data_IF_200678675649
#
_entry.id   IF_200678675649
#
_cell.length_a   1.000
_cell.length_b   1.000
_cell.length_c   1.000
_cell.angle_alpha   90.00
_cell.angle_beta   90.00
_cell.angle_gamma   90.00
#
_symmetry.space_group_name_H-M   'P 1'
#
loop_
_entity.id
_entity.type
_entity.pdbx_description
1 polymer ?
#
# COMPACT_ATOMS: atom_id res chain seq x y z
N UNK A 1 -15.63 3.70 -24.05
CA UNK A 1 -16.39 3.41 -24.99
C UNK A 1 -18.25 3.75 -23.81
N UNK A 2 -18.82 4.23 -23.75
CA UNK A 2 -19.92 4.81 -23.05
C UNK A 2 -20.97 3.94 -23.89
N UNK A 3 -21.42 3.32 -22.33
CA UNK A 3 -23.15 2.35 -22.42
C UNK A 3 -24.23 3.73 -22.07
N UNK A 4 -24.86 4.19 -22.87
CA UNK A 4 -25.80 5.10 -22.59
C UNK A 4 -25.51 6.87 -22.69
N UNK A 5 -24.40 7.18 -23.32
CA UNK A 5 -24.05 8.38 -23.57
C UNK A 5 -22.90 8.78 -22.36
N UNK A 6 -23.34 8.08 -21.66
CA UNK A 6 -22.29 8.59 -20.06
C UNK A 6 -20.84 8.27 -20.08
N UNK A 7 -20.29 9.43 -20.06
CA UNK A 7 -18.61 8.99 -19.90
C UNK A 7 -18.21 8.34 -18.55
N UNK A 8 -17.24 7.37 -18.88
CA UNK A 8 -17.09 6.30 -17.91
C UNK A 8 -16.00 6.54 -17.37
N UNK A 9 -15.53 6.89 -16.23
CA UNK A 9 -14.41 7.45 -15.36
C UNK A 9 -14.00 5.61 -15.14
N UNK A 10 -12.74 4.94 -16.02
CA UNK A 10 -12.26 4.16 -15.27
C UNK A 10 -11.76 4.14 -14.37
N UNK A 11 -11.98 2.57 -13.15
CA UNK A 11 -10.86 2.61 -12.03
C UNK A 11 -10.18 1.38 -12.04
N UNK A 12 -9.63 1.02 -11.48
CA UNK A 12 -8.41 0.19 -10.94
C UNK A 12 -9.67 -1.16 -11.10
N UNK A 13 -10.59 -1.30 -10.58
CA UNK A 13 -11.76 -2.49 -10.36
C UNK A 13 -12.39 -2.73 -11.81
N UNK A 14 -11.82 -2.13 -13.36
CA UNK A 14 -12.05 -2.35 -14.11
C UNK A 14 -10.66 -3.37 -14.89
N UNK A 15 -9.73 -2.88 -14.24
CA UNK A 15 -8.33 -4.20 -14.73
C UNK A 15 -8.67 -5.55 -14.20
N UNK A 16 -8.43 -6.44 -15.60
CA UNK A 16 -7.88 -7.99 -15.32
C UNK A 16 -7.40 -8.34 -13.96
N UNK A 17 -7.65 -8.83 -12.81
CA UNK A 17 -7.68 -8.94 -11.48
C UNK A 17 -6.35 -10.24 -11.69
N UNK A 18 -6.15 -11.12 -12.55
CA UNK A 18 -5.18 -12.26 -12.65
C UNK A 18 -3.43 -11.53 -12.70
N UNK A 19 -3.57 -10.31 -13.64
CA UNK A 19 -2.60 -9.87 -13.70
C UNK A 19 -1.85 -9.47 -12.93
N UNK A 20 -0.58 -9.19 -13.07
CA UNK A 20 0.62 -9.46 -11.91
C UNK A 20 0.64 -7.63 -11.54
N UNK A 21 0.70 -7.08 -12.42
CA UNK A 21 0.44 -5.42 -11.85
C UNK A 21 -0.30 -5.21 -10.93
N UNK A 22 -1.84 -5.65 -11.16
CA UNK A 22 -3.24 -5.68 -10.49
C UNK A 22 -2.94 -6.00 -9.18
N UNK A 23 -2.51 -7.41 -8.98
CA UNK A 23 -2.14 -8.19 -7.80
C UNK A 23 -0.92 -7.33 -6.96
N UNK A 24 -0.32 -6.79 -7.11
CA UNK A 24 0.71 -6.31 -7.07
C UNK A 24 0.76 -5.00 -6.34
N UNK A 25 -0.24 -3.88 -7.00
CA UNK A 25 -0.84 -2.89 -6.49
C UNK A 25 -2.04 -3.41 -5.57
N UNK A 26 -2.90 -4.15 -5.64
CA UNK A 26 -3.65 -4.47 -4.55
C UNK A 26 -2.89 -5.07 -3.36
N UNK A 27 -1.76 -5.83 -3.38
CA UNK A 27 -1.16 -6.35 -2.24
C UNK A 27 -0.81 -5.11 -1.68
N UNK A 28 -0.18 -4.39 -2.15
CA UNK A 28 0.86 -2.82 -1.92
C UNK A 28 -0.53 -2.01 -1.03
N UNK A 29 -1.41 -2.41 -1.80
CA UNK A 29 -2.43 -1.11 -1.08
C UNK A 29 -2.83 -2.06 0.59
N UNK A 30 -3.31 -2.97 0.25
CA UNK A 30 -3.93 -3.95 1.18
C UNK A 30 -3.18 -3.92 2.49
N UNK A 31 -1.63 -4.17 2.30
CA UNK A 31 -0.65 -4.37 3.66
C UNK A 31 -0.25 -2.80 4.30
N UNK A 32 -0.48 -1.40 3.24
CA UNK A 32 0.09 -0.44 3.77
C UNK A 32 -0.99 0.35 4.58
N UNK A 33 -2.51 -0.16 4.31
CA UNK A 33 -3.51 0.08 4.97
C UNK A 33 -3.62 -0.70 6.16
N UNK A 34 -3.05 -1.87 5.83
CA UNK A 34 -3.20 -3.11 7.69
C UNK A 34 -1.98 -2.49 8.58
N UNK A 35 -0.85 -1.83 7.93
CA UNK A 35 0.32 -1.49 9.14
C UNK A 35 -0.73 -0.61 9.92
N UNK A 36 -1.15 0.32 9.16
CA UNK A 36 -1.91 1.55 9.65
C UNK A 36 -3.37 0.91 10.57
N UNK A 37 -4.11 -0.32 10.96
CA UNK A 37 -4.92 -0.44 11.21
C UNK A 37 -6.15 -1.07 10.89
N UNK A 38 -6.02 -1.08 9.30
CA UNK A 38 -7.22 -0.94 8.19
C UNK A 38 -7.66 0.10 7.88
N UNK A 39 -8.94 0.02 7.15
CA UNK A 39 -9.25 1.13 6.36
C UNK A 39 -9.97 1.53 7.20
N UNK A 40 -10.90 1.86 8.30
CA UNK A 40 -11.37 2.37 9.24
C UNK A 40 -10.73 3.39 9.89
N UNK A 41 -9.51 2.65 10.41
CA UNK A 41 -8.60 3.70 10.97
C UNK A 41 -7.63 4.70 9.96
N UNK A 42 -7.84 4.67 8.99
CA UNK A 42 -7.08 5.51 8.06
C UNK A 42 -8.08 6.24 7.12
N UNK A 43 -7.41 7.74 7.58
CA UNK A 43 -8.25 8.66 6.79
C UNK A 43 -8.70 9.00 5.15
N UNK A 44 -9.57 9.28 4.36
CA UNK A 44 -9.92 9.16 3.12
C UNK A 44 -8.35 9.36 2.28
N UNK A 45 -7.61 10.96 2.70
CA UNK A 45 -6.51 11.42 2.43
C UNK A 45 -5.42 10.71 2.23
N UNK A 46 -5.05 9.86 2.76
CA UNK A 46 -4.20 8.84 3.12
C UNK A 46 -4.60 7.71 2.41
N UNK A 47 -5.33 7.14 2.76
CA UNK A 47 -6.34 5.83 2.04
C UNK A 47 -6.27 6.24 0.31
N UNK A 48 -6.25 7.76 -0.30
CA UNK A 48 -6.20 8.00 -1.83
C UNK A 48 -4.81 8.15 -2.11
N UNK A 49 -4.00 8.50 -0.74
CA UNK A 49 -2.52 8.82 -1.29
C UNK A 49 -1.73 6.88 -0.82
N UNK A 50 -2.00 5.96 -0.32
CA UNK A 50 -1.98 4.78 -0.29
C UNK A 50 -2.30 4.07 -1.56
N UNK A 51 -3.54 3.97 -2.09
CA UNK A 51 -3.87 3.78 -3.58
C UNK A 51 -2.38 4.36 -4.80
N UNK A 52 -2.61 5.18 -4.81
CA UNK A 52 -1.50 6.38 -5.69
C UNK A 52 -0.18 5.91 -5.43
N UNK A 53 0.06 5.74 -3.91
CA UNK A 53 1.61 5.07 -3.96
C UNK A 53 2.04 3.94 -4.14
N UNK A 54 0.93 2.65 -4.08
CA UNK A 54 1.04 1.42 -4.80
C UNK A 54 1.44 1.25 -6.41
N UNK A 55 0.38 2.17 -7.08
CA UNK A 55 0.21 2.16 -8.27
C UNK A 55 1.33 2.54 -8.90
N UNK A 56 2.34 4.05 -8.50
CA UNK A 56 3.41 4.25 -8.91
C UNK A 56 4.68 3.27 -8.51
N UNK A 57 4.80 2.77 -7.34
CA UNK A 57 5.92 1.50 -6.99
C UNK A 57 5.65 0.68 -7.88
N UNK A 58 4.25 0.19 -8.33
CA UNK A 58 4.69 -0.74 -8.94
C UNK A 58 5.16 -0.74 -10.44
N UNK A 59 4.73 0.57 -10.94
CA UNK A 59 5.09 0.82 -12.36
C UNK A 59 6.36 1.19 -11.99
N UNK A 60 6.97 1.60 -11.56
CA UNK A 60 8.72 1.85 -11.15
C UNK A 60 9.64 0.48 -10.98
N UNK A 61 8.76 -0.86 -10.31
CA UNK A 61 9.02 -2.35 -10.65
C UNK A 61 9.17 -2.63 -11.95
N UNK A 62 8.02 -2.12 -12.67
CA UNK A 62 7.73 -2.47 -14.28
C UNK A 62 8.91 -1.69 -14.87
N UNK A 63 9.72 -0.70 -14.63
CA UNK A 63 10.68 -0.02 -15.34
C UNK A 63 12.02 -0.75 -14.70
N UNK A 64 12.41 -0.60 -13.30
CA UNK A 64 13.33 -1.51 -13.28
C UNK A 64 13.59 -2.98 -14.10
N UNK A 65 12.52 -4.01 -13.86
CA UNK A 65 12.81 -5.02 -14.47
C UNK A 65 12.79 -4.99 -15.99
N UNK A 66 12.47 -3.90 -16.75
CA UNK A 66 12.83 -3.48 -17.97
C UNK A 66 13.78 -3.31 -18.25
N UNK A 67 14.60 -2.24 -17.63
CA UNK A 67 16.15 -1.93 -17.59
C UNK A 67 17.19 -3.27 -17.73
N UNK A 68 16.53 -3.99 -16.35
CA UNK A 68 17.38 -5.64 -16.00
C UNK A 68 17.33 -6.85 -16.71
N UNK A 69 16.54 -6.29 -17.72
CA UNK A 69 15.96 -7.34 -18.86
C UNK A 69 17.07 -6.72 -20.27
N UNK A 70 17.60 -5.43 -20.42
CA UNK A 70 18.41 -5.09 -21.41
C UNK A 70 17.16 -4.09 -22.14
N UNK A 71 16.26 -3.60 -21.82
CA UNK A 71 15.32 -2.74 -22.17
C UNK A 71 15.76 -1.17 -22.45
N UNK A 72 15.33 -0.56 -23.17
CA UNK A 72 15.87 1.24 -22.74
C UNK A 72 14.48 1.21 -21.60
N UNK A 73 15.12 1.97 -20.67
CA UNK A 73 14.36 2.99 -19.79
C UNK A 73 14.60 4.27 -19.83
N UNK A 74 13.29 5.64 -19.59
CA UNK A 74 13.60 6.50 -19.85
C UNK A 74 13.79 7.20 -18.34
N UNK A 75 14.67 7.98 -18.01
CA UNK A 75 15.61 7.66 -16.62
C UNK A 75 14.95 9.26 -16.28
N UNK A 76 14.77 9.79 -16.75
CA UNK A 76 13.65 11.57 -16.63
C UNK A 76 12.07 11.21 -15.95
N UNK A 77 11.60 9.96 -17.09
CA UNK A 77 10.05 9.66 -16.84
C UNK A 77 10.19 8.65 -15.07
N UNK A 78 11.04 8.12 -15.33
CA UNK A 78 11.30 7.30 -13.54
C UNK A 78 11.46 8.22 -12.80
N UNK A 79 12.76 9.01 -12.70
CA UNK A 79 12.56 10.09 -11.48
C UNK A 79 11.71 11.19 -11.45
N UNK A 80 10.63 11.28 -12.22
CA UNK A 80 9.09 12.02 -12.12
C UNK A 80 8.44 11.35 -11.48
N UNK A 81 8.33 9.74 -11.83
CA UNK A 81 7.39 8.86 -10.88
C UNK A 81 7.72 8.68 -9.26
N UNK A 82 8.89 8.00 -9.46
CA UNK A 82 9.81 7.99 -8.09
C UNK A 82 9.71 9.58 -6.88
N UNK A 83 10.09 10.59 -7.56
CA UNK A 83 9.54 11.84 -6.66
C UNK A 83 8.09 11.91 -6.33
N UNK A 84 7.07 11.45 -7.14
CA UNK A 84 5.71 11.58 -6.92
C UNK A 84 5.38 10.53 -5.81
N UNK A 85 5.91 9.61 -6.03
CA UNK A 85 5.62 8.15 -4.99
C UNK A 85 6.77 8.55 -3.70
N UNK A 86 7.47 8.92 -3.83
CA UNK A 86 8.51 9.93 -2.61
C UNK A 86 7.24 10.84 -1.88
N UNK A 87 6.43 11.89 -2.39
CA UNK A 87 5.54 12.40 -1.80
C UNK A 87 4.43 11.82 -1.57
N UNK A 88 4.30 10.88 -1.98
CA UNK A 88 2.70 9.70 -1.44
C UNK A 88 3.13 9.44 -0.26
N UNK A 89 4.25 8.71 -0.02
CA UNK A 89 5.02 8.50 1.15
C UNK A 89 5.38 9.19 2.19
N UNK A 90 5.52 10.55 2.33
CA UNK A 90 5.28 11.50 3.41
C UNK A 90 4.18 12.03 3.29
N UNK A 91 3.60 11.98 2.61
CA UNK A 91 1.69 12.28 3.29
C UNK A 91 1.13 10.70 4.08
N UNK A 92 1.52 9.70 3.26
CA UNK A 92 1.13 8.01 4.50
C UNK A 92 2.20 8.32 5.68
N UNK A 93 3.12 9.12 5.87
CA UNK A 93 4.09 8.77 6.97
C UNK A 93 4.39 7.62 7.63
N UNK A 94 4.69 7.28 8.88
CA UNK A 94 5.29 6.23 9.13
C UNK A 94 4.24 6.30 10.07
N UNK A 95 3.90 4.17 10.08
CA UNK A 95 2.42 3.80 10.39
C UNK A 95 2.43 3.61 12.39
N UNK A 96 1.46 4.10 13.06
CA UNK A 96 1.44 4.29 14.78
C UNK A 96 1.92 3.63 15.00
N UNK A 97 2.77 3.62 15.66
CA UNK A 97 3.09 2.81 16.90
C UNK A 97 2.09 1.43 17.51
N UNK A 98 2.39 0.13 17.17
CA UNK A 98 0.92 -0.91 18.04
C UNK A 98 1.53 -0.52 19.38
N UNK A 99 -0.09 -0.44 20.14
CA UNK A 99 -0.02 -0.39 21.60
C UNK A 99 0.53 -1.44 22.12
N UNK A 100 1.62 -1.99 22.59
CA UNK A 100 1.81 -3.09 23.66
C UNK A 100 1.63 -3.12 24.86
N UNK A 101 0.80 -2.36 25.43
CA UNK A 101 0.45 -2.31 26.73
C UNK A 101 -0.16 -3.28 27.53
N UNK A 102 0.22 -4.75 28.14
CA UNK A 102 -0.57 -5.51 28.35
C UNK A 102 -1.74 -5.34 29.10
N UNK A 103 -2.47 -6.28 29.13
CA UNK A 103 -4.28 -6.10 29.51
C UNK A 103 -3.65 -6.36 30.90
N UNK A 104 -3.98 -6.05 32.21
CA UNK A 104 -4.14 -6.71 33.19
C UNK A 104 -4.01 -8.14 33.90
N UNK A 105 -5.20 -8.67 32.89
CA UNK A 105 -5.09 -10.37 32.90
C UNK A 105 -3.47 -11.02 31.97
N UNK A 106 -3.24 -9.90 31.60
CA UNK A 106 -1.42 -10.32 30.88
C UNK A 106 -0.64 -10.36 31.51
N UNK A 107 -0.58 -9.15 32.21
CA UNK A 107 0.28 -8.76 32.97
C UNK A 107 0.22 -9.73 34.56
N UNK A 108 -1.26 -10.01 35.05
CA UNK A 108 -1.34 -10.89 35.98
C UNK A 108 -0.51 -12.38 35.66
N UNK A 109 -1.12 -12.94 34.65
CA UNK A 109 -0.42 -14.21 33.97
C UNK A 109 1.21 -14.14 33.70
N UNK A 110 2.02 -13.52 33.82
CA UNK A 110 3.66 -12.92 33.28
C UNK A 110 4.02 -12.53 34.50
N UNK A 111 3.55 -12.35 35.71
CA UNK A 111 3.93 -11.69 36.71
C UNK A 111 3.71 -12.84 38.09
N UNK A 112 2.46 -13.51 38.26
CA UNK A 112 2.01 -13.92 39.37
C UNK A 112 1.30 -15.35 38.60
N UNK A 113 2.18 -16.13 37.54
CA UNK A 113 1.79 -17.63 37.80
C UNK A 113 2.41 -18.22 38.68
N UNK A 114 1.30 -19.50 39.40
CA UNK A 114 2.12 -19.67 40.93
C UNK A 114 2.86 -21.43 40.02
N UNK A 115 4.37 -21.27 40.25
CA UNK A 115 4.72 -22.59 40.20
C UNK A 115 4.02 -24.10 40.73
N UNK A 116 3.71 -24.99 39.52
CA UNK A 116 2.97 -25.91 39.56
C UNK A 116 3.64 -26.65 40.72
N UNK A 117 2.96 -27.08 42.16
CA UNK A 117 3.29 -28.09 42.84
C UNK A 117 3.31 -29.59 42.08
#
# INVERSE_FOLDING_TARGET
>A
MTRNGKLRLPSLDNLDRRTAAYRDAMDLIDRVIGERGGRDQVDVVRAASAETWAVLTTQLRGMQVQWLNGGCVDWSEFTTIANARRREGETLGSPEARDITPTLSQYLADNYSEPAA
#
